data_IF_285960632598
#
_entry.id   IF_285960632598
#
_cell.length_a   1.000
_cell.length_b   1.000
_cell.length_c   1.000
_cell.angle_alpha   90.00
_cell.angle_beta   90.00
_cell.angle_gamma   90.00
#
_symmetry.space_group_name_H-M   'P 1'
#
loop_
_entity.id
_entity.type
_entity.pdbx_description
1 polymer ?
#
# COMPACT_ATOMS: atom_id res chain seq x y z
N UNK A 1 3.28 -23.98 20.54
CA UNK A 1 3.08 -23.10 19.49
C UNK A 1 4.44 -22.71 18.46
N UNK A 2 4.49 -22.60 17.52
CA UNK A 2 5.52 -22.94 16.30
C UNK A 2 5.39 -21.05 15.91
N UNK A 3 6.47 -20.77 16.08
CA UNK A 3 7.04 -19.06 16.26
C UNK A 3 6.73 -18.37 15.06
N UNK A 4 6.12 -18.83 13.60
CA UNK A 4 6.38 -18.46 12.54
C UNK A 4 5.94 -16.79 12.27
N UNK A 5 5.38 -16.30 13.45
CA UNK A 5 5.18 -14.73 13.34
C UNK A 5 6.88 -14.09 13.71
N UNK A 6 7.65 -15.08 14.11
CA UNK A 6 9.00 -14.33 14.90
C UNK A 6 9.80 -14.95 13.69
N UNK A 7 9.41 -15.68 12.36
CA UNK A 7 11.01 -15.86 11.40
C UNK A 7 10.68 -14.72 10.21
N UNK A 8 11.87 -13.78 10.75
CA UNK A 8 12.16 -12.76 9.89
C UNK A 8 12.50 -13.31 8.21
N UNK A 9 12.62 -14.47 7.98
CA UNK A 9 12.87 -14.64 6.06
C UNK A 9 11.18 -15.08 6.46
N UNK A 10 10.24 -15.83 6.67
CA UNK A 10 9.04 -15.87 6.52
C UNK A 10 8.25 -14.43 6.15
N UNK A 11 8.15 -13.99 7.35
CA UNK A 11 7.63 -12.72 6.70
C UNK A 11 8.02 -11.60 5.70
N UNK A 12 9.13 -11.69 5.46
CA UNK A 12 9.96 -11.19 4.01
C UNK A 12 9.30 -11.50 3.07
N UNK A 13 8.66 -12.44 2.68
CA UNK A 13 8.13 -14.04 1.75
C UNK A 13 6.71 -13.79 2.16
N UNK A 14 6.23 -13.29 2.81
CA UNK A 14 4.36 -13.24 3.21
C UNK A 14 3.98 -11.46 2.40
N UNK A 15 5.22 -11.08 1.99
CA UNK A 15 4.93 -9.09 2.34
C UNK A 15 4.97 -8.68 0.30
N UNK A 16 5.28 -9.37 -0.24
CA UNK A 16 4.47 -8.69 -1.50
C UNK A 16 3.99 -10.27 -2.53
N UNK A 17 2.91 -9.96 -3.57
CA UNK A 17 2.25 -10.17 -4.52
C UNK A 17 3.59 -9.87 -5.81
N UNK A 18 3.21 -10.88 -6.84
CA UNK A 18 3.95 -10.47 -7.99
C UNK A 18 3.29 -9.82 -8.39
N UNK A 19 3.96 -8.69 -9.17
CA UNK A 19 3.76 -7.44 -9.45
C UNK A 19 3.40 -7.87 -10.90
N UNK A 20 1.95 -7.74 -11.17
CA UNK A 20 1.44 -8.15 -12.57
C UNK A 20 1.02 -6.94 -13.21
N UNK A 21 0.96 -6.47 -14.62
CA UNK A 21 1.28 -5.13 -14.97
C UNK A 21 -0.10 -5.30 -15.60
N UNK A 22 -0.96 -4.49 -14.72
CA UNK A 22 -2.09 -3.52 -15.07
C UNK A 22 -2.67 -3.11 -15.72
N UNK A 23 -3.77 -3.04 -16.71
CA UNK A 23 -4.27 -2.42 -17.89
C UNK A 23 -4.86 -1.11 -17.34
N UNK A 24 -5.07 -0.21 -18.52
CA UNK A 24 -5.34 1.08 -17.99
C UNK A 24 -7.19 1.57 -17.23
N UNK A 25 -7.35 0.36 -17.71
CA UNK A 25 -8.76 0.36 -17.06
C UNK A 25 -9.45 -0.28 -15.64
N UNK A 26 -7.77 -1.20 -14.89
CA UNK A 26 -7.60 -1.68 -13.88
C UNK A 26 -7.25 -0.20 -12.87
N UNK A 27 -6.37 0.57 -12.99
CA UNK A 27 -5.31 1.09 -12.70
C UNK A 27 -7.10 2.58 -12.61
N UNK A 28 -8.09 2.82 -13.28
CA UNK A 28 -8.76 3.73 -13.43
C UNK A 28 -9.97 3.17 -12.22
N UNK A 29 -10.10 2.05 -12.72
CA UNK A 29 -10.94 1.31 -11.44
C UNK A 29 -10.59 1.55 -9.78
N UNK A 30 -9.21 1.85 -9.71
CA UNK A 30 -8.76 1.71 -8.20
C UNK A 30 -8.52 3.09 -7.76
N UNK A 31 -8.21 3.82 -8.84
CA UNK A 31 -8.64 5.23 -8.54
C UNK A 31 -10.12 5.51 -7.74
N UNK A 32 -11.13 5.10 -8.27
CA UNK A 32 -12.22 5.21 -7.98
C UNK A 32 -12.68 5.28 -6.55
N UNK A 33 -12.14 4.04 -6.03
CA UNK A 33 -13.33 3.15 -5.45
C UNK A 33 -12.91 3.48 -3.44
N UNK A 34 -11.72 4.12 -2.82
CA UNK A 34 -11.13 3.88 -1.92
C UNK A 34 -11.18 4.52 -0.54
N UNK A 35 -12.82 4.59 -0.15
CA UNK A 35 -12.67 5.43 0.59
C UNK A 35 -11.73 5.13 2.49
N UNK A 36 -10.82 5.71 2.79
CA UNK A 36 -10.00 4.82 3.65
C UNK A 36 -8.89 4.56 3.05
N UNK A 37 -8.12 4.93 1.99
CA UNK A 37 -6.83 4.13 1.38
C UNK A 37 -6.60 5.75 1.30
N UNK A 38 -4.69 5.95 1.02
CA UNK A 38 -4.11 6.74 1.17
C UNK A 38 -2.78 6.11 -0.36
N UNK A 39 -2.61 6.55 -1.23
CA UNK A 39 -1.56 6.29 -2.12
C UNK A 39 -0.40 7.47 -2.10
N UNK A 40 0.81 7.20 -2.05
CA UNK A 40 2.04 8.01 -2.10
C UNK A 40 2.78 7.36 -2.77
N UNK A 41 3.24 8.33 -3.63
CA UNK A 41 4.57 8.11 -4.77
C UNK A 41 5.43 8.31 -4.37
N UNK A 42 6.92 7.36 -4.53
CA UNK A 42 8.42 7.86 -3.95
C UNK A 42 8.96 7.84 -4.97
N UNK A 43 9.54 9.44 -4.74
CA UNK A 43 10.33 10.10 -5.57
C UNK A 43 11.48 10.04 -4.86
N UNK A 44 13.05 10.21 -6.33
CA UNK A 44 14.24 10.65 -5.63
C UNK A 44 14.30 12.27 -5.26
N UNK A 45 14.96 12.57 -4.18
CA UNK A 45 15.00 14.19 -4.51
C UNK A 45 15.82 14.47 -5.36
N UNK A 46 17.27 13.86 -5.44
CA UNK A 46 17.98 14.61 -6.68
C UNK A 46 17.57 14.65 -8.09
N UNK A 47 16.89 13.53 -8.56
CA UNK A 47 16.90 13.55 -9.82
C UNK A 47 14.95 13.85 -10.33
N UNK A 48 14.14 13.98 -8.64
CA UNK A 48 12.69 13.55 -9.10
C UNK A 48 12.12 11.84 -9.73
N UNK A 49 13.05 11.11 -9.84
CA UNK A 49 12.82 9.75 -10.48
C UNK A 49 11.63 8.95 -9.63
N UNK A 50 10.56 8.92 -10.35
CA UNK A 50 9.66 7.65 -9.46
C UNK A 50 10.41 6.57 -9.19
N UNK A 51 10.67 5.98 -7.82
CA UNK A 51 10.72 4.48 -7.42
C UNK A 51 10.32 3.75 -7.11
N UNK A 52 9.00 4.03 -6.63
CA UNK A 52 7.95 3.06 -6.36
C UNK A 52 7.03 3.76 -5.72
N UNK A 53 5.82 3.45 -4.45
CA UNK A 53 4.73 3.60 -4.01
C UNK A 53 4.68 3.35 -2.80
N UNK A 54 3.47 3.87 -1.60
CA UNK A 54 3.28 3.06 -0.71
C UNK A 54 2.33 3.60 -0.01
N UNK A 55 1.39 2.58 0.52
CA UNK A 55 0.02 2.42 0.52
C UNK A 55 -0.26 2.18 1.77
N UNK A 56 -1.32 3.51 1.99
CA UNK A 56 -1.98 3.25 4.01
C UNK A 56 -3.27 2.80 3.27
N UNK A 57 -4.17 1.57 3.72
CA UNK A 57 -4.99 0.79 3.61
C UNK A 57 -6.06 1.09 4.85
N UNK A 58 -7.31 1.08 4.91
CA UNK A 58 -7.64 0.40 6.29
C UNK A 58 -8.05 1.88 7.16
N UNK A 59 -8.26 3.27 7.11
CA UNK A 59 -8.09 4.41 7.56
C UNK A 59 -9.13 4.43 7.93
N UNK A 60 -9.80 4.25 9.29
CA UNK A 60 -10.58 4.47 10.17
C UNK A 60 -10.95 6.20 10.37
N UNK A 61 -11.89 6.41 10.18
CA UNK A 61 -12.09 8.34 10.53
C UNK A 61 -13.11 8.57 11.80
N UNK A 62 -12.58 7.98 13.21
CA UNK A 62 -13.13 7.44 14.04
C UNK A 62 -13.43 9.12 14.95
N UNK A 63 -12.67 9.81 14.93
CA UNK A 63 -12.24 11.15 15.28
C UNK A 63 -13.21 12.68 14.97
N UNK A 64 -13.99 11.88 14.25
CA UNK A 64 -14.69 13.44 13.35
C UNK A 64 -16.39 13.83 14.34
N UNK A 65 -16.61 12.93 15.32
CA UNK A 65 -18.02 13.61 16.22
C UNK A 65 -17.48 13.62 17.78
N UNK A 66 -16.18 14.57 18.04
CA UNK A 66 -16.56 14.88 19.20
C UNK A 66 -17.84 15.96 19.60
N UNK A 67 -18.48 15.54 20.09
CA UNK A 67 -19.71 17.00 20.55
C UNK A 67 -18.65 17.45 21.94
#
# INVERSE_FOLDING_TARGET
MTRWSEDSEYLRNVDTDIALPKSKSQLESEEANESGTMEFRLRTLEKDELIGFVALFSIEWNNRAGF
#
